data_IF_534106214430
#
_entry.id   IF_534106214430
#
_cell.length_a   1.000
_cell.length_b   1.000
_cell.length_c   1.000
_cell.angle_alpha   90.00
_cell.angle_beta   90.00
_cell.angle_gamma   90.00
#
_symmetry.space_group_name_H-M   'P 1'
#
loop_
_entity.id
_entity.type
_entity.pdbx_description
1 polymer ?
#
# COMPACT_ATOMS: atom_id res chain seq x y z
N UNK A 1 -26.86 17.70 17.47
CA UNK A 1 -25.33 18.47 17.87
C UNK A 1 -24.48 18.45 16.96
N UNK A 2 -24.06 19.03 16.56
CA UNK A 2 -22.92 19.09 15.64
C UNK A 2 -21.14 19.18 16.67
N UNK A 3 -20.58 17.73 16.56
CA UNK A 3 -19.21 17.95 17.12
C UNK A 3 -18.18 17.71 16.53
N UNK A 4 -17.87 19.49 15.99
CA UNK A 4 -16.93 20.07 14.91
C UNK A 4 -15.61 19.13 15.52
N UNK A 5 -15.20 18.93 16.63
CA UNK A 5 -14.00 18.62 17.34
C UNK A 5 -13.81 17.11 16.76
N UNK A 6 -14.83 16.03 16.34
CA UNK A 6 -14.66 14.79 16.11
C UNK A 6 -15.04 14.39 14.54
N UNK A 7 -15.47 15.87 13.85
CA UNK A 7 -15.18 15.86 12.47
C UNK A 7 -14.13 16.90 11.50
N UNK A 8 -12.92 17.18 12.66
CA UNK A 8 -12.29 18.20 12.20
C UNK A 8 -10.89 17.30 11.04
N UNK A 9 -10.82 17.46 9.92
CA UNK A 9 -10.08 17.39 8.60
C UNK A 9 -9.88 16.36 8.83
N UNK A 10 -10.11 15.03 9.18
CA UNK A 10 -9.74 13.88 9.13
C UNK A 10 -9.78 12.88 7.97
N UNK A 11 -9.09 12.46 6.91
CA UNK A 11 -8.94 11.95 5.91
C UNK A 11 -9.53 10.19 6.53
N UNK A 12 -10.69 10.03 6.72
CA UNK A 12 -10.98 7.98 7.22
C UNK A 12 -10.22 7.26 6.18
N UNK A 13 -9.62 6.50 6.33
CA UNK A 13 -9.25 5.33 5.61
C UNK A 13 -10.20 4.09 5.87
N UNK A 14 -11.46 4.11 6.59
CA UNK A 14 -12.38 3.23 6.17
C UNK A 14 -13.51 4.11 4.76
N UNK A 15 -13.19 5.13 4.73
CA UNK A 15 -14.47 6.13 3.70
C UNK A 15 -14.22 5.19 2.23
N UNK A 16 -15.61 5.28 1.76
CA UNK A 16 -15.66 4.24 0.20
C UNK A 16 -14.81 2.92 0.68
N UNK A 17 -15.00 2.00 1.37
CA UNK A 17 -14.66 0.74 1.68
C UNK A 17 -15.95 0.25 1.98
N UNK A 18 -16.24 -1.05 2.49
CA UNK A 18 -16.70 -2.16 2.98
C UNK A 18 -17.08 -1.58 4.52
N UNK A 19 -16.43 -1.04 4.77
CA UNK A 19 -16.88 -0.60 6.40
C UNK A 19 -17.74 0.91 6.43
N UNK A 20 -18.10 1.25 5.47
CA UNK A 20 -19.28 2.14 5.30
C UNK A 20 -20.43 1.75 5.25
N UNK A 21 -20.34 0.40 4.21
CA UNK A 21 -21.58 -0.34 3.57
C UNK A 21 -22.17 -1.21 4.85
N UNK A 22 -23.40 -1.29 4.56
CA UNK A 22 -24.67 -2.26 5.03
C UNK A 22 -24.04 -3.99 4.85
N UNK A 23 -24.25 -4.57 5.23
CA UNK A 23 -24.09 -5.99 4.83
C UNK A 23 -25.06 -6.42 3.89
N UNK A 24 -26.45 -6.40 4.02
CA UNK A 24 -26.84 -6.18 2.27
C UNK A 24 -26.28 -5.71 1.04
N UNK A 25 -25.77 -4.75 1.07
CA UNK A 25 -24.86 -4.18 0.18
C UNK A 25 -23.49 -5.04 -0.46
N UNK A 26 -22.47 -5.45 0.50
CA UNK A 26 -21.76 -6.27 0.75
C UNK A 26 -22.25 -7.64 -0.03
N UNK A 27 -23.73 -8.02 0.51
CA UNK A 27 -24.15 -9.37 -0.24
C UNK A 27 -24.33 -8.98 -1.49
N UNK A 28 -25.05 -8.28 -1.81
CA UNK A 28 -25.29 -7.71 -3.24
C UNK A 28 -24.68 -7.97 -4.11
N UNK A 29 -23.34 -7.18 -3.61
CA UNK A 29 -21.96 -7.10 -4.40
C UNK A 29 -21.05 -8.31 -4.50
N UNK A 30 -21.42 -9.42 -3.72
CA UNK A 30 -20.96 -10.74 -3.58
C UNK A 30 -21.81 -11.42 -4.67
N UNK A 31 -22.35 -11.12 -4.96
CA UNK A 31 -23.91 -12.20 -5.88
C UNK A 31 -23.63 -11.78 -6.93
N UNK A 32 -22.98 -10.50 -7.69
CA UNK A 32 -23.11 -9.68 -8.49
C UNK A 32 -21.50 -10.34 -8.86
N UNK A 33 -20.83 -11.22 -8.68
CA UNK A 33 -19.51 -11.17 -8.72
C UNK A 33 -18.20 -9.84 -8.47
N UNK A 34 -18.71 -9.09 -7.57
CA UNK A 34 -17.64 -7.69 -7.68
C UNK A 34 -16.21 -8.62 -6.85
N UNK A 35 -15.40 -7.57 -6.98
CA UNK A 35 -13.88 -8.26 -7.05
C UNK A 35 -13.38 -7.49 -5.87
N UNK A 36 -12.27 -7.63 -4.88
CA UNK A 36 -12.71 -6.92 -3.43
C UNK A 36 -11.04 -6.58 -3.93
N UNK A 37 -10.59 -5.41 -3.46
CA UNK A 37 -9.50 -4.93 -3.51
C UNK A 37 -9.32 -4.32 -2.40
N UNK A 38 -7.89 -4.88 -1.50
CA UNK A 38 -7.11 -5.01 -0.52
C UNK A 38 -5.84 -4.47 -0.17
N UNK A 39 -6.07 -3.04 0.13
CA UNK A 39 -4.59 -2.50 0.54
C UNK A 39 -3.70 -2.89 1.96
N UNK A 40 -2.99 -3.20 1.80
CA UNK A 40 -2.20 -3.78 3.41
C UNK A 40 -0.98 -2.95 3.35
N UNK A 41 -0.80 -2.11 4.91
CA UNK A 41 0.21 -1.24 4.95
C UNK A 41 0.89 -1.42 6.58
N UNK A 42 1.32 -0.84 6.73
CA UNK A 42 2.06 -0.73 8.34
C UNK A 42 1.64 0.98 9.31
N UNK A 43 1.62 0.98 10.32
CA UNK A 43 1.71 2.09 10.58
C UNK A 43 3.14 2.36 11.14
N UNK A 44 3.85 3.62 10.73
CA UNK A 44 5.64 3.64 10.50
C UNK A 44 6.05 4.89 10.26
N UNK A 45 6.71 5.39 10.97
CA UNK A 45 7.60 6.41 11.11
C UNK A 45 7.47 7.12 9.39
N UNK A 46 7.67 8.18 9.25
CA UNK A 46 7.88 8.67 7.67
C UNK A 46 8.46 10.12 8.10
N UNK A 47 9.58 10.09 8.45
CA UNK A 47 10.05 11.57 8.92
C UNK A 47 9.23 12.50 9.93
N UNK A 48 9.37 13.55 9.88
CA UNK A 48 9.07 14.54 10.89
C UNK A 48 7.84 15.75 9.68
N UNK A 49 7.78 14.83 8.37
CA UNK A 49 6.81 16.07 8.11
C UNK A 49 5.36 15.02 7.17
N UNK A 50 5.62 13.90 7.40
CA UNK A 50 4.58 13.07 6.80
C UNK A 50 3.92 12.38 8.15
N UNK A 51 2.34 11.77 8.33
CA UNK A 51 1.83 10.97 9.35
C UNK A 51 2.25 9.67 8.94
N UNK A 52 2.17 9.07 10.44
CA UNK A 52 2.78 7.37 10.52
C UNK A 52 2.12 6.74 10.02
N UNK A 53 0.67 7.05 9.26
CA UNK A 53 -0.15 6.21 8.15
C UNK A 53 -0.07 6.52 6.68
N UNK A 54 1.03 6.67 6.81
CA UNK A 54 1.66 6.81 5.12
C UNK A 54 1.35 5.88 4.13
N UNK A 55 1.34 4.87 4.64
CA UNK A 55 2.21 3.51 4.24
C UNK A 55 0.17 3.17 4.00
N UNK A 56 -0.67 3.11 4.77
CA UNK A 56 -2.13 2.82 4.58
C UNK A 56 -2.57 3.95 4.10
N UNK A 57 -2.76 5.28 3.85
CA UNK A 57 -3.09 6.42 3.12
C UNK A 57 -2.77 6.16 1.84
N UNK A 58 -1.65 5.79 0.82
CA UNK A 58 -1.12 5.79 -0.50
C UNK A 58 -1.91 4.28 -0.65
N UNK A 59 -1.70 3.12 -0.51
CA UNK A 59 -2.66 2.06 -1.16
C UNK A 59 -4.33 2.76 -1.12
N UNK A 60 -4.85 2.98 -0.14
CA UNK A 60 -6.00 3.53 0.06
C UNK A 60 -6.56 4.40 -1.02
N UNK A 61 -5.51 5.69 -1.25
CA UNK A 61 -5.89 6.14 -2.64
C UNK A 61 -5.68 5.51 -3.96
N UNK A 62 -4.59 4.99 -4.15
CA UNK A 62 -4.12 3.97 -5.43
C UNK A 62 -5.58 2.92 -5.46
N UNK A 63 -6.19 2.70 -4.57
CA UNK A 63 -7.04 1.33 -4.58
C UNK A 63 -8.55 2.12 -5.09
N UNK A 64 -8.65 3.70 -4.01
CA UNK A 64 -10.12 3.95 -4.61
C UNK A 64 -10.37 4.50 -6.04
N UNK A 65 -9.05 5.17 -6.78
CA UNK A 65 -9.25 5.47 -8.12
C UNK A 65 -8.64 4.51 -8.91
N UNK A 66 -8.48 3.11 -8.72
CA UNK A 66 -8.13 1.59 -9.43
C UNK A 66 -9.98 1.57 -9.39
N UNK A 67 -10.54 1.30 -8.03
CA UNK A 67 -11.86 0.97 -8.06
C UNK A 67 -12.96 1.94 -9.22
N UNK A 68 -12.87 3.40 -9.45
CA UNK A 68 -13.19 4.16 -10.24
C UNK A 68 -12.67 3.58 -11.77
N UNK A 69 -11.50 3.25 -12.04
CA UNK A 69 -11.02 2.96 -13.78
C UNK A 69 -11.85 1.55 -13.82
N UNK A 70 -11.76 0.91 -12.86
CA UNK A 70 -12.40 -0.34 -12.96
C UNK A 70 -14.19 -0.42 -13.38
N UNK A 71 -14.77 0.53 -12.66
CA UNK A 71 -16.37 0.87 -12.80
C UNK A 71 -16.28 1.74 -13.68
N UNK A 72 -15.53 2.34 -14.62
CA UNK A 72 -15.72 2.61 -15.74
C UNK A 72 -15.51 1.46 -17.24
N UNK A 73 -14.70 0.47 -16.86
CA UNK A 73 -14.62 -0.79 -17.68
C UNK A 73 -15.48 -2.02 -17.34
N UNK A 74 -16.54 -1.92 -16.91
CA UNK A 74 -17.82 -3.15 -16.18
C UNK A 74 -17.83 -3.64 -14.87
N UNK A 75 -16.47 -3.61 -14.21
CA UNK A 75 -15.60 -4.16 -13.25
C UNK A 75 -16.43 -3.59 -11.89
N UNK A 76 -17.25 -4.62 -11.01
CA UNK A 76 -17.61 -4.16 -10.02
C UNK A 76 -16.53 -4.30 -8.68
N UNK A 77 -16.12 -3.25 -8.26
CA UNK A 77 -15.09 -3.63 -7.62
C UNK A 77 -15.43 -2.91 -6.18
N UNK A 78 -15.14 -3.33 -4.83
CA UNK A 78 -15.21 -2.97 -2.98
C UNK A 78 -13.93 -3.27 -2.71
N UNK A 79 -13.71 -2.17 -1.86
CA UNK A 79 -12.32 -2.14 -1.37
C UNK A 79 -12.69 -2.68 0.20
N UNK A 80 -11.64 -3.77 0.49
CA UNK A 80 -11.87 -4.60 1.80
C UNK A 80 -11.01 -2.97 2.62
N UNK A 81 -11.59 -3.14 3.88
CA UNK A 81 -11.11 -1.96 5.16
C UNK A 81 -9.69 -1.94 5.28
N UNK A 82 -8.99 -1.26 4.63
CA UNK A 82 -7.04 -1.23 5.04
C UNK A 82 -6.56 -2.20 6.10
N UNK A 83 -5.52 -2.76 5.46
CA UNK A 83 -4.78 -3.50 6.70
C UNK A 83 -3.57 -2.62 6.82
N UNK A 84 -2.94 -2.37 8.28
CA UNK A 84 -2.10 -1.95 8.81
C UNK A 84 -1.30 -2.18 9.86
N UNK A 85 -1.67 -3.87 10.76
CA UNK A 85 -0.63 -4.07 11.53
C UNK A 85 0.23 -5.17 10.71
N UNK A 86 1.23 -4.26 9.84
CA UNK A 86 2.17 -4.66 8.82
C UNK A 86 3.73 -5.46 9.98
N UNK A 87 4.22 -5.64 9.43
CA UNK A 87 6.06 -5.76 9.69
C UNK A 87 6.83 -4.68 8.94
N UNK A 88 7.78 -4.28 10.07
CA UNK A 88 8.45 -3.38 10.14
C UNK A 88 9.40 -3.59 10.65
N UNK A 89 11.02 -3.66 10.23
CA UNK A 89 11.78 -4.27 10.41
C UNK A 89 13.05 -3.28 10.20
N UNK A 90 12.66 -2.43 9.72
CA UNK A 90 14.00 -1.17 9.22
C UNK A 90 13.67 0.04 10.29
N UNK A 91 12.45 0.49 10.24
CA UNK A 91 12.47 1.84 11.12
C UNK A 91 11.43 1.48 12.78
N UNK A 92 11.44 0.38 12.61
CA UNK A 92 10.50 0.02 13.85
C UNK A 92 11.42 0.09 15.61
N UNK A 93 12.79 0.88 15.45
CA UNK A 93 12.81 1.52 16.17
C UNK A 93 12.89 3.16 16.25
N UNK A 94 12.13 3.47 15.76
CA UNK A 94 11.26 4.72 16.18
C UNK A 94 10.39 4.91 16.61
N UNK A 95 9.56 5.97 17.56
CA UNK A 95 8.50 6.32 18.27
C UNK A 95 7.13 5.83 17.19
N UNK A 96 5.94 5.17 17.03
CA UNK A 96 5.11 5.12 17.05
C UNK A 96 5.14 4.46 15.46
N UNK A 97 6.09 3.66 15.67
CA UNK A 97 6.22 2.48 14.48
C UNK A 97 5.72 1.15 15.19
N UNK A 98 4.98 0.52 14.11
CA UNK A 98 4.35 -0.45 14.68
C UNK A 98 5.18 -1.67 14.12
N UNK A 99 5.23 -3.27 14.81
CA UNK A 99 5.13 -3.99 13.89
C UNK A 99 4.78 -5.56 14.51
N UNK A 100 4.10 -6.27 13.64
CA UNK A 100 4.27 -7.61 14.24
C UNK A 100 4.67 -8.45 13.54
N UNK A 101 4.78 -9.83 14.52
CA UNK A 101 5.28 -10.93 13.31
C UNK A 101 4.78 -11.48 12.79
N UNK A 102 5.56 -12.42 11.89
CA UNK A 102 5.11 -12.90 10.23
C UNK A 102 4.15 -14.12 10.44
N UNK A 103 3.92 -15.01 11.54
CA UNK A 103 2.64 -15.45 11.61
C UNK A 103 1.71 -14.68 12.20
N UNK A 104 1.46 -13.93 12.92
CA UNK A 104 0.37 -12.92 12.90
C UNK A 104 -0.37 -12.21 12.19
N UNK A 105 0.45 -11.49 10.95
CA UNK A 105 0.43 -11.34 9.50
C UNK A 105 -0.34 -12.11 8.79
N UNK A 106 0.76 -13.19 8.54
CA UNK A 106 0.01 -14.33 8.03
C UNK A 106 -1.62 -14.98 8.58
N UNK A 107 -1.73 -14.94 9.72
CA UNK A 107 -2.75 -15.48 10.72
C UNK A 107 -3.96 -14.96 9.62
N UNK A 108 -4.01 -13.66 10.31
CA UNK A 108 -5.31 -12.39 9.93
C UNK A 108 -5.79 -12.42 8.63
N UNK A 109 -4.15 -12.50 7.97
CA UNK A 109 -4.18 -12.71 6.04
C UNK A 109 -5.77 -13.13 5.67
N UNK A 110 -5.37 -14.76 6.39
CA UNK A 110 -6.10 -15.88 5.91
C UNK A 110 -7.27 -15.72 6.56
N UNK A 111 -7.55 -15.45 7.87
CA UNK A 111 -8.93 -14.95 8.68
C UNK A 111 -9.64 -14.11 7.69
N UNK A 112 -8.89 -13.02 7.24
CA UNK A 112 -9.62 -12.01 5.80
C UNK A 112 -10.29 -12.51 4.54
N UNK A 113 -9.49 -13.64 4.35
CA UNK A 113 -9.48 -14.54 3.19
C UNK A 113 -10.31 -15.57 3.40
N UNK A 114 -10.96 -15.91 4.50
CA UNK A 114 -11.69 -16.72 4.83
C UNK A 114 -12.88 -16.28 5.22
N UNK A 115 -12.94 -15.06 5.63
CA UNK A 115 -14.03 -14.16 5.85
C UNK A 115 -15.10 -13.58 4.70
N UNK A 116 -13.42 -13.64 3.69
CA UNK A 116 -14.40 -12.70 2.11
C UNK A 116 -14.75 -14.07 1.42
N UNK A 117 -14.26 -15.36 1.48
CA UNK A 117 -14.23 -16.28 0.81
C UNK A 117 -16.23 -16.70 1.69
N UNK A 118 -16.69 -16.81 2.81
CA UNK A 118 -17.44 -17.42 3.56
C UNK A 118 -18.61 -16.32 2.77
N UNK A 119 -18.45 -14.71 3.05
CA UNK A 119 -19.57 -14.02 2.08
C UNK A 119 -19.79 -13.96 0.72
N UNK A 120 -18.86 -14.79 -0.14
CA UNK A 120 -18.86 -15.61 -1.63
C UNK A 120 -18.20 -14.47 -2.47
N UNK A 121 -17.33 -13.62 -2.10
CA UNK A 121 -16.02 -13.22 -2.67
C UNK A 121 -15.11 -13.77 -3.02
N UNK A 122 -15.12 -14.40 -4.35
CA UNK A 122 -14.13 -15.06 -4.68
C UNK A 122 -12.37 -14.94 -5.62
N UNK A 123 -12.64 -13.37 -6.05
CA UNK A 123 -11.32 -12.43 -6.23
C UNK A 123 -10.55 -11.71 -5.25
N UNK A 124 -9.85 -11.44 -4.65
CA UNK A 124 -8.95 -10.56 -4.18
C UNK A 124 -8.05 -10.24 -4.60
N UNK A 125 -7.60 -9.02 -5.11
CA UNK A 125 -6.47 -7.90 -5.51
C UNK A 125 -5.57 -7.48 -4.13
N UNK A 126 -4.62 -7.51 -4.02
CA UNK A 126 -3.64 -7.29 -2.76
C UNK A 126 -2.94 -6.34 -3.57
N UNK A 127 -2.64 -5.18 -3.08
CA UNK A 127 -1.97 -3.95 -3.00
C UNK A 127 -0.94 -3.81 -1.42
N UNK A 128 0.63 -3.66 -1.70
CA UNK A 128 1.54 -3.35 -1.01
C UNK A 128 1.54 -1.92 -0.49
N UNK A 129 1.12 -1.48 0.60
CA UNK A 129 1.93 0.48 0.59
C UNK A 129 3.33 0.44 1.31
N UNK A 130 3.69 -1.44 1.83
CA UNK A 130 5.23 -1.25 3.14
C UNK A 130 6.44 -1.70 2.01
N UNK A 131 7.69 -0.91 2.12
CA UNK A 131 8.71 -1.46 1.38
C UNK A 131 9.51 -2.40 1.94
N UNK A 132 9.24 -2.86 3.25
CA UNK A 132 9.70 -3.77 3.97
C UNK A 132 9.78 -5.50 3.03
N UNK A 133 10.94 -5.91 2.63
CA UNK A 133 11.14 -7.27 2.13
C UNK A 133 10.02 -8.15 3.31
N UNK A 134 10.51 -8.26 4.52
CA UNK A 134 9.41 -9.57 4.70
C UNK A 134 8.79 -9.27 4.78
N UNK A 135 7.28 -8.25 5.40
CA UNK A 135 6.33 -7.65 4.87
C UNK A 135 5.59 -8.57 3.53
N UNK A 136 6.55 -8.17 2.74
CA UNK A 136 6.02 -8.79 0.96
C UNK A 136 5.94 -9.89 0.92
N UNK A 137 7.44 -10.51 1.15
CA UNK A 137 7.25 -11.96 1.56
C UNK A 137 5.81 -12.25 2.26
N UNK A 138 5.80 -12.11 3.45
CA UNK A 138 4.89 -12.44 4.47
C UNK A 138 3.55 -12.71 4.06
N UNK A 139 3.14 -11.31 2.87
CA UNK A 139 2.19 -11.18 2.14
C UNK A 139 1.66 -12.16 1.36
N UNK A 140 2.80 -12.15 0.30
CA UNK A 140 3.30 -13.16 -0.55
C UNK A 140 2.82 -14.73 -0.27
N UNK A 141 3.44 -15.37 1.02
CA UNK A 141 3.07 -16.47 1.37
C UNK A 141 1.44 -16.17 1.57
N UNK A 142 1.12 -15.54 2.33
CA UNK A 142 -0.78 -15.73 2.93
C UNK A 142 -1.09 -15.59 2.00
N UNK A 143 -0.98 -15.06 0.55
CA UNK A 143 -1.94 -15.09 -0.91
C UNK A 143 -1.61 -16.85 -1.08
N UNK A 144 -0.47 -17.17 -1.05
CA UNK A 144 -0.19 -18.67 -1.93
C UNK A 144 -1.21 -19.45 -0.79
N UNK A 145 -0.98 -19.65 -0.02
CA UNK A 145 -1.54 -20.17 1.19
C UNK A 145 -3.18 -20.10 1.00
N UNK A 146 -3.59 -18.62 0.84
CA UNK A 146 -5.22 -18.56 0.68
C UNK A 146 -5.71 -19.03 -0.72
N UNK A 147 -5.17 -18.89 -1.40
CA UNK A 147 -5.59 -19.71 -2.69
C UNK A 147 -5.24 -21.15 -2.65
N UNK A 148 -4.26 -22.19 -1.43
CA UNK A 148 -4.35 -23.47 -1.64
C UNK A 148 -4.93 -23.60 -0.57
N UNK A 149 -5.27 -23.08 0.63
CA UNK A 149 -5.93 -23.88 1.43
C UNK A 149 -7.29 -23.48 1.88
N UNK A 150 -7.90 -21.88 1.26
CA UNK A 150 -9.26 -21.26 1.52
C UNK A 150 -9.66 -21.76 -0.16
N UNK A 151 -8.80 -21.72 -1.20
CA UNK A 151 -9.55 -21.62 -2.95
C UNK A 151 -10.05 -19.95 -3.33
N UNK A 152 -9.73 -18.69 -2.22
CA UNK A 152 -9.60 -17.85 -2.88
C UNK A 152 -8.74 -17.47 -3.80
N UNK A 153 -9.01 -16.69 -4.94
CA UNK A 153 -8.31 -16.16 -5.99
C UNK A 153 -7.32 -15.33 -5.95
N UNK A 154 -6.61 -15.26 -4.78
CA UNK A 154 -5.95 -13.93 -4.02
C UNK A 154 -4.69 -13.81 -5.44
N UNK A 155 -4.41 -12.66 -5.41
CA UNK A 155 -3.14 -12.20 -6.35
C UNK A 155 -2.67 -10.72 -5.71
N UNK A 156 -1.06 -10.89 -5.87
CA UNK A 156 -0.43 -9.65 -5.67
C UNK A 156 -0.18 -8.83 -6.70
N UNK A 157 -0.57 -7.46 -6.71
CA UNK A 157 -0.62 -6.93 -7.67
C UNK A 157 0.65 -5.57 -7.28
N UNK A 158 1.46 -5.61 -8.02
CA UNK A 158 2.63 -4.87 -7.94
C UNK A 158 3.56 -4.18 -9.00
N UNK A 159 4.03 -3.20 -8.98
CA UNK A 159 5.08 -2.70 -10.27
C UNK A 159 6.56 -3.37 -10.34
N UNK A 160 6.90 -3.62 -11.57
CA UNK A 160 8.28 -4.28 -12.04
C UNK A 160 8.96 -4.02 -11.40
N UNK A 161 9.66 -2.66 -10.98
CA UNK A 161 10.49 -2.90 -9.99
C UNK A 161 10.91 -3.00 -9.17
N UNK A 162 9.32 -3.51 -8.17
CA UNK A 162 9.02 -3.70 -6.95
C UNK A 162 9.56 -5.15 -6.67
N UNK A 163 9.07 -5.84 -8.14
CA UNK A 163 8.92 -7.39 -8.15
C UNK A 163 10.74 -7.63 -8.33
N UNK A 164 11.29 -7.12 -9.05
CA UNK A 164 12.38 -7.38 -9.40
C UNK A 164 13.44 -6.98 -8.20
N UNK A 165 12.94 -6.47 -7.35
CA UNK A 165 13.50 -5.56 -5.79
C UNK A 165 13.96 -6.80 -4.96
N UNK A 166 12.04 -7.55 -4.89
CA UNK A 166 11.71 -8.36 -4.00
C UNK A 166 12.11 -9.81 -4.86
N UNK A 167 12.80 -10.07 -5.84
CA UNK A 167 13.09 -11.31 -6.21
C UNK A 167 11.77 -12.44 -6.48
N UNK A 168 10.37 -11.38 -6.84
CA UNK A 168 9.89 -12.25 -6.95
C UNK A 168 9.23 -12.84 -8.50
N UNK A 169 9.08 -14.30 -8.64
CA UNK A 169 9.16 -14.81 -9.98
C UNK A 169 8.03 -14.22 -10.83
N UNK A 170 8.04 -13.69 -12.35
CA UNK A 170 6.84 -13.16 -13.04
C UNK A 170 6.12 -14.38 -13.57
N UNK A 171 6.24 -15.46 -13.67
CA UNK A 171 5.53 -16.39 -13.91
C UNK A 171 4.82 -17.58 -12.76
N UNK A 172 5.15 -16.81 -11.61
CA UNK A 172 4.27 -17.15 -10.46
C UNK A 172 2.89 -16.88 -10.68
N UNK A 173 1.93 -17.63 -10.75
CA UNK A 173 0.47 -17.51 -11.15
C UNK A 173 0.37 -16.68 -10.23
N UNK A 174 0.55 -16.03 -8.93
CA UNK A 174 0.17 -15.04 -8.37
C UNK A 174 0.38 -13.86 -8.14
N UNK A 175 1.20 -13.49 -9.05
CA UNK A 175 1.50 -11.76 -9.13
C UNK A 175 1.16 -11.29 -10.29
N UNK A 176 0.60 -10.36 -9.98
CA UNK A 176 0.26 -9.46 -11.28
C UNK A 176 1.32 -8.14 -11.42
N UNK A 177 2.13 -8.18 -11.93
CA UNK A 177 3.26 -7.40 -11.99
C UNK A 177 2.76 -6.57 -13.33
N UNK A 178 2.39 -4.85 -12.78
CA UNK A 178 2.11 -4.26 -14.26
C UNK A 178 3.89 -3.37 -14.35
N UNK A 179 4.07 -2.44 -15.64
CA UNK A 179 5.39 -2.31 -15.88
C UNK A 179 5.45 -0.77 -15.16
N UNK A 180 5.56 -0.84 -14.18
CA UNK A 180 5.99 0.59 -13.29
C UNK A 180 7.71 0.04 -12.45
N UNK A 181 8.57 1.01 -12.69
CA UNK A 181 9.62 0.95 -12.20
C UNK A 181 9.95 2.77 -11.91
N UNK A 182 10.11 3.10 -10.53
CA UNK A 182 10.32 4.42 -10.18
C UNK A 182 11.98 4.76 -11.04
N UNK A 183 11.93 6.11 -11.42
CA UNK A 183 12.68 6.62 -12.37
C UNK A 183 14.13 6.76 -11.65
N UNK A 184 15.29 6.68 -12.43
CA UNK A 184 16.51 6.63 -11.73
C UNK A 184 17.06 7.73 -11.18
N UNK A 185 17.63 7.86 -9.97
CA UNK A 185 17.81 8.89 -8.69
C UNK A 185 18.99 8.66 -8.89
N UNK A 186 20.11 10.06 -8.24
CA UNK A 186 21.23 10.35 -8.22
C UNK A 186 21.69 9.65 -7.01
N UNK A 187 20.66 9.92 -5.95
CA UNK A 187 20.59 9.30 -4.15
C UNK A 187 19.58 8.46 -4.26
N UNK A 188 19.41 7.51 -3.70
CA UNK A 188 18.50 6.82 -2.81
C UNK A 188 17.33 7.44 -2.21
N UNK A 189 16.24 7.44 -3.03
CA UNK A 189 14.89 7.90 -2.11
C UNK A 189 13.69 6.90 -2.39
N UNK A 190 13.97 6.57 -0.71
CA UNK A 190 13.39 4.93 -0.74
C UNK A 190 12.28 5.26 0.15
N UNK A 191 12.54 6.08 1.43
CA UNK A 191 11.49 6.44 2.23
C UNK A 191 11.37 7.48 2.81
N UNK A 192 10.29 8.21 2.80
CA UNK A 192 9.64 9.24 3.38
C UNK A 192 10.58 10.15 2.34
N UNK A 193 11.07 10.38 1.39
CA UNK A 193 11.29 11.08 0.30
C UNK A 193 10.79 11.66 -0.44
N UNK A 194 11.00 12.13 -1.77
CA UNK A 194 10.65 13.06 -3.03
C UNK A 194 8.97 12.37 -3.07
N UNK A 195 9.04 11.05 -3.59
CA UNK A 195 8.43 10.64 -4.34
C UNK A 195 6.80 10.35 -3.32
N UNK A 196 7.19 9.57 -2.36
CA UNK A 196 6.29 9.77 -1.00
C UNK A 196 5.46 10.82 -0.62
N UNK A 197 6.40 11.36 0.12
CA UNK A 197 6.20 13.30 0.11
C UNK A 197 5.12 13.78 -0.83
N UNK A 198 5.31 13.59 -2.42
CA UNK A 198 4.81 14.02 -3.43
C UNK A 198 3.29 13.39 -3.25
N UNK A 199 3.15 11.99 -3.44
CA UNK A 199 2.10 11.53 -3.58
C UNK A 199 0.84 11.76 -2.01
N UNK A 200 2.00 11.55 -0.62
CA UNK A 200 0.81 11.96 0.54
C UNK A 200 0.29 13.23 0.20
N UNK A 201 1.30 14.54 -0.37
CA UNK A 201 1.13 16.15 -0.52
C UNK A 201 -0.08 16.25 -0.95
N UNK A 202 -0.03 15.25 -2.54
CA UNK A 202 -0.97 15.51 -3.36
C UNK A 202 -2.41 15.45 -3.29
N UNK A 203 -2.90 14.07 -2.06
CA UNK A 203 -3.85 13.47 -1.90
C UNK A 203 -4.57 13.71 -0.36
N UNK A 204 -3.49 13.91 0.48
CA UNK A 204 -3.44 14.10 1.96
C UNK A 204 -2.77 15.72 2.77
N UNK A 205 -3.50 16.12 1.74
CA UNK A 205 -2.34 17.88 2.13
C UNK A 205 -2.77 18.08 3.53
N UNK A 206 -3.52 17.83 4.03
CA UNK A 206 -4.13 18.45 5.50
C UNK A 206 -3.30 17.63 7.15
N UNK A 207 -2.55 16.11 6.46
CA UNK A 207 -1.95 15.35 7.11
C UNK A 207 -0.20 15.74 6.81
N UNK A 208 -0.19 16.63 5.95
CA UNK A 208 1.23 17.11 5.79
C UNK A 208 1.99 18.34 5.87
N UNK A 209 3.14 18.17 6.99
CA UNK A 209 3.59 19.29 7.53
C UNK A 209 4.42 19.99 6.50
N UNK A 210 3.79 20.65 5.43
CA UNK A 210 4.14 21.31 4.43
C UNK A 210 5.29 22.38 4.54
N UNK A 211 5.08 23.15 5.66
CA UNK A 211 6.03 24.03 6.11
C UNK A 211 7.66 22.80 6.68
N UNK A 212 7.49 21.75 7.41
CA UNK A 212 8.51 21.35 7.61
C UNK A 212 9.09 20.40 6.61
N UNK A 213 8.80 20.37 5.45
CA UNK A 213 9.06 19.75 4.09
C UNK A 213 10.21 20.32 3.50
N UNK A 214 9.80 22.05 3.90
CA UNK A 214 10.52 23.35 2.98
C UNK A 214 11.82 23.51 3.27
N UNK A 215 11.65 22.67 4.28
CA UNK A 215 12.98 22.74 5.30
C UNK A 215 13.82 21.80 5.69
N UNK A 216 13.87 20.89 5.38
CA UNK A 216 14.42 19.20 5.30
C UNK A 216 15.72 19.49 4.42
N UNK A 217 16.13 18.18 4.35
CA UNK A 217 17.35 18.14 3.06
C UNK A 217 17.79 17.11 2.63
N UNK A 218 18.13 16.71 1.60
CA UNK A 218 18.51 15.37 0.95
C UNK A 218 19.60 14.61 1.63
N UNK A 219 18.88 13.49 2.09
CA UNK A 219 19.89 12.56 2.79
C UNK A 219 20.86 12.58 2.34
N UNK A 220 21.51 12.63 0.73
CA UNK A 220 22.53 12.16 -0.28
C UNK A 220 23.08 10.74 0.07
N UNK A 221 22.60 10.12 0.48
CA UNK A 221 22.74 8.66 0.89
C UNK A 221 22.65 7.34 -0.89
N UNK A 222 23.46 7.09 -1.02
CA UNK A 222 23.61 6.41 -1.99
C UNK A 222 23.48 4.48 -1.66
N UNK A 223 23.70 3.81 -3.08
CA UNK A 223 23.35 2.29 -2.57
C UNK A 223 24.06 1.45 -1.58
N UNK A 224 25.13 1.98 -1.28
CA UNK A 224 25.96 0.85 -0.11
C UNK A 224 25.43 1.34 1.43
N UNK A 225 24.49 2.67 1.55
CA UNK A 225 24.17 3.52 2.95
C UNK A 225 22.81 2.84 3.15
N UNK A 226 21.84 2.56 1.99
CA UNK A 226 21.17 1.52 1.70
C UNK A 226 21.33 0.33 2.16
N UNK A 227 22.27 -0.74 1.73
CA UNK A 227 22.14 -1.52 2.41
C UNK A 227 22.72 -1.63 3.66
N UNK A 228 23.02 -0.56 4.40
CA UNK A 228 23.49 -0.32 5.71
C UNK A 228 21.74 0.05 6.03
N UNK A 229 21.61 0.58 5.91
CA UNK A 229 19.83 1.23 6.41
C UNK A 229 18.88 0.05 6.26
N UNK A 230 19.20 -0.92 4.93
CA UNK A 230 18.08 -1.95 5.66
C UNK A 230 18.49 -3.04 6.42
N UNK A 231 19.55 -2.80 7.30
CA UNK A 231 19.81 -3.74 8.47
C UNK A 231 18.99 -3.35 9.46
N UNK A 232 18.02 -2.37 9.56
CA UNK A 232 16.96 -2.12 10.22
C UNK A 232 17.59 -1.42 11.85
N UNK A 233 16.46 -1.66 12.86
CA UNK A 233 16.37 -0.28 14.19
C UNK A 233 17.43 0.49 14.24
N UNK A 234 18.69 0.54 15.19
CA UNK A 234 19.21 1.49 15.58
C UNK A 234 20.36 1.64 14.23
N UNK A 235 20.22 0.66 13.37
CA UNK A 235 21.11 1.03 12.30
C UNK A 235 20.46 2.06 11.31
N UNK A 236 19.31 2.09 11.04
CA UNK A 236 18.88 3.02 10.03
C UNK A 236 18.36 4.21 11.05
N UNK A 237 17.94 3.99 12.29
CA UNK A 237 18.07 5.28 12.90
C UNK A 237 19.54 6.38 13.34
N UNK A 238 20.29 5.67 13.34
CA UNK A 238 22.04 6.21 13.32
C UNK A 238 21.90 6.80 12.09
N UNK A 239 21.64 6.08 10.76
CA UNK A 239 21.81 6.84 9.33
C UNK A 239 21.03 7.97 9.08
N UNK A 240 19.47 7.57 9.71
CA UNK A 240 18.86 8.79 8.71
C UNK A 240 17.98 8.96 10.44
N UNK A 241 18.81 10.13 10.87
CA UNK A 241 17.86 10.57 12.74
C UNK A 241 16.78 11.11 12.97
N UNK A 242 16.39 11.56 11.27
CA UNK A 242 15.05 12.20 11.20
C UNK A 242 14.39 11.02 11.12
N UNK A 243 14.77 10.32 10.73
CA UNK A 243 13.89 9.30 9.36
C UNK A 243 13.31 9.15 8.09
N UNK A 244 13.65 9.96 7.57
CA UNK A 244 13.62 9.67 5.96
C UNK A 244 15.01 9.39 5.38
N UNK A 245 14.76 8.60 4.28
CA UNK A 245 15.87 8.41 2.93
C UNK A 245 15.10 9.18 1.90
N UNK A 246 15.75 10.13 1.32
CA UNK A 246 15.59 10.72 -0.37
C UNK A 246 15.57 12.32 0.25
N UNK A 247 14.96 12.74 -0.81
CA UNK A 247 15.14 14.39 -0.68
C UNK A 247 13.44 14.68 -0.49
N UNK A 248 12.88 15.15 0.93
CA UNK A 248 11.67 15.81 0.59
C UNK A 248 11.45 17.02 0.47
N UNK A 249 12.29 17.89 0.60
CA UNK A 249 11.84 19.09 0.01
C UNK A 249 11.96 19.27 -1.51
N UNK A 250 11.67 18.04 -2.46
CA UNK A 250 11.71 18.06 -3.69
C UNK A 250 10.68 17.48 -3.68
N UNK A 251 9.28 17.26 -2.50
CA UNK A 251 8.25 16.80 -3.26
C UNK A 251 7.69 17.99 -4.03
N UNK A 252 6.31 17.56 -4.61
CA UNK A 252 5.78 18.44 -5.67
C UNK A 252 3.86 17.38 -5.13
N UNK A 253 3.23 18.27 -4.89
CA UNK A 253 1.88 17.27 -4.88
C UNK A 253 1.32 17.19 -6.22
N UNK A 254 1.71 18.28 -7.38
CA UNK A 254 0.87 17.29 -8.51
C UNK A 254 1.41 16.28 -8.89
N UNK A 255 3.08 16.61 -8.98
CA UNK A 255 3.65 15.44 -9.74
C UNK A 255 3.39 13.89 -8.57
N UNK A 256 3.17 13.97 -7.20
CA UNK A 256 1.97 13.00 -6.44
C UNK A 256 0.75 12.79 -7.12
N UNK A 257 0.50 13.70 -7.18
CA UNK A 257 -1.54 13.49 -8.21
C UNK A 257 -0.85 12.56 -9.18
N UNK A 258 -0.51 12.79 -10.22
CA UNK A 258 0.14 12.18 -11.47
C UNK A 258 0.63 10.51 -11.63
N UNK A 259 1.50 10.72 -10.17
CA UNK A 259 2.04 8.90 -9.86
C UNK A 259 0.80 8.43 -9.61
N UNK A 260 0.49 8.83 -8.55
CA UNK A 260 -1.00 7.89 -8.29
C UNK A 260 -2.33 7.76 -9.14
N UNK A 261 -2.21 8.41 -10.23
CA UNK A 261 -3.44 8.27 -10.93
C UNK A 261 -2.68 7.24 -12.05
N UNK A 262 -1.71 7.43 -12.27
CA UNK A 262 -0.71 6.43 -13.17
C UNK A 262 -0.36 5.26 -12.52
N UNK A 263 -0.47 5.34 -11.18
CA UNK A 263 -0.13 4.01 -10.51
C UNK A 263 -1.63 2.75 -10.86
N UNK A 264 -2.65 4.00 -10.49
CA UNK A 264 -4.01 3.16 -10.56
C UNK A 264 -4.86 2.69 -11.67
N UNK A 265 -4.26 3.35 -12.89
CA UNK A 265 -4.74 2.70 -14.19
C UNK A 265 -3.52 2.17 -14.59
N UNK A 266 -2.39 1.60 -14.47
CA UNK A 266 -1.78 0.60 -14.71
C UNK A 266 -1.90 -0.80 -13.68
N UNK A 267 -2.53 -0.47 -12.40
CA UNK A 267 -3.17 -1.41 -11.42
C UNK A 267 -4.78 -1.84 -12.45
N UNK A 268 -5.18 -1.23 -12.57
CA UNK A 268 -6.59 -1.43 -13.23
C UNK A 268 -6.61 -1.96 -14.25
N UNK A 269 -5.63 -1.53 -15.39
CA UNK A 269 -5.39 -2.62 -16.58
C UNK A 269 -4.87 -3.71 -16.46
N UNK A 270 -4.11 -4.47 -15.18
CA UNK A 270 -4.05 -5.32 -14.90
C UNK A 270 -4.48 -6.11 -14.35
N UNK A 271 -5.41 -5.25 -13.45
CA UNK A 271 -6.98 -6.40 -13.05
C UNK A 271 -7.53 -6.91 -13.80
N UNK A 272 -7.94 -5.94 -15.27
CA UNK A 272 -9.33 -6.00 -16.31
C UNK A 272 -8.64 -6.86 -17.03
N UNK A 273 -7.20 -7.21 -17.49
CA UNK A 273 -6.31 -8.10 -18.28
C UNK A 273 -6.83 -9.85 -17.76
N UNK A 274 -5.92 -10.05 -16.19
CA UNK A 274 -6.32 -10.65 -15.59
C UNK A 274 -7.66 -11.37 -15.51
N UNK A 275 -8.58 -10.79 -15.09
CA UNK A 275 -10.05 -11.23 -15.24
C UNK A 275 -10.49 -11.74 -16.48
N UNK A 276 -10.17 -10.84 -17.57
CA UNK A 276 -10.41 -11.13 -19.01
C UNK A 276 -9.89 -12.89 -19.28
N UNK A 277 -8.38 -12.90 -18.80
CA UNK A 277 -8.10 -14.48 -19.16
C UNK A 277 -8.00 -15.59 -18.31
N UNK A 278 -8.90 -15.35 -17.42
CA UNK A 278 -9.45 -15.93 -16.18
C UNK A 278 -10.96 -16.88 -15.92
N UNK A 279 -11.72 -16.60 -17.17
CA UNK A 279 -12.82 -17.35 -17.50
C UNK A 279 -12.62 -18.62 -17.87
N UNK A 280 -13.25 -19.49 -17.57
CA UNK A 280 -12.84 -20.69 -17.39
C UNK A 280 -12.73 -21.32 -18.64
#
# INVERSE_FOLDING_TARGET
>A
MDHPELTRGGYSIFHETMADMTWLEVERAARNGAVVLWGLGVIEEHGPHLPLGTDVYLPYATLKLTRRRLAERGVEALIAPPFYWGINNVTGSFPGSFTVRPDTMRALMLDVFSSLRKDGFETVFCVSGQGDALHNQTMAEAIRRGRAEIGVRAYFVLGSGWAERLRFEADDAQFLIYPLSPPPTPHADVHAGAGETSMAWGFFPDVVHADVVRTLRSTDLGLDDLAEWRRGWSNARRKTPLGYLGDPASGDPERGRMLLETQADLVAEAIVAKLANGSP
#
